data_IF_327017673635
#
_entry.id   IF_327017673635
#
_cell.length_a   1.000
_cell.length_b   1.000
_cell.length_c   1.000
_cell.angle_alpha   90.00
_cell.angle_beta   90.00
_cell.angle_gamma   90.00
#
_symmetry.space_group_name_H-M   'P 1'
#
loop_
_entity.id
_entity.type
_entity.pdbx_description
1 polymer ?
#
# COMPACT_ATOMS: atom_id res chain seq x y z
N UNK A 1 -11.68 -5.69 -0.87
CA UNK A 1 -10.21 -5.96 -1.01
C UNK A 1 -9.87 -5.02 -2.16
N UNK A 2 -8.69 -4.90 -2.29
CA UNK A 2 -7.89 -3.20 -3.06
C UNK A 2 -6.31 -3.61 -3.65
N UNK A 3 -6.20 -5.32 -3.11
CA UNK A 3 -4.96 -5.71 -3.67
C UNK A 3 -3.74 -4.86 -2.64
N UNK A 4 -2.85 -4.32 -3.51
CA UNK A 4 -1.28 -4.07 -2.69
C UNK A 4 -2.21 -2.82 -2.28
N UNK A 5 -3.18 -1.59 -2.30
CA UNK A 5 -3.06 -1.15 -1.36
C UNK A 5 -4.75 -1.75 -0.33
N UNK A 6 -4.80 -2.43 -0.37
CA UNK A 6 -5.78 -3.34 0.85
C UNK A 6 -5.25 -3.04 2.32
N UNK A 7 -4.63 -2.82 2.60
CA UNK A 7 -4.12 -2.71 4.20
C UNK A 7 -4.51 -0.99 4.31
N UNK A 8 -4.01 -0.01 3.51
CA UNK A 8 -4.84 1.66 3.75
C UNK A 8 -5.86 1.76 3.48
N UNK A 9 -6.45 0.71 2.42
CA UNK A 9 -8.25 0.71 2.96
C UNK A 9 -8.54 0.60 3.78
N UNK A 10 -8.26 -0.62 4.27
CA UNK A 10 -8.55 -0.91 5.76
C UNK A 10 -8.10 -0.17 7.06
N UNK A 11 -7.66 0.87 6.64
CA UNK A 11 -6.94 1.46 7.64
C UNK A 11 -7.84 2.39 7.45
N UNK A 12 -8.16 3.46 6.61
CA UNK A 12 -8.67 4.24 6.24
C UNK A 12 -10.57 3.71 6.83
N UNK A 13 -11.13 2.53 6.45
CA UNK A 13 -12.52 2.21 6.89
C UNK A 13 -12.28 2.14 8.22
N UNK A 14 -11.27 1.69 8.93
CA UNK A 14 -11.00 1.62 10.30
C UNK A 14 -11.06 2.75 10.97
N UNK A 15 -10.40 3.44 11.01
CA UNK A 15 -10.31 5.14 11.44
C UNK A 15 -11.52 5.62 11.37
N UNK A 16 -12.31 5.70 10.22
CA UNK A 16 -13.61 6.17 9.93
C UNK A 16 -14.61 5.85 10.91
N UNK A 17 -14.21 4.58 11.67
CA UNK A 17 -15.30 3.43 12.32
C UNK A 17 -15.11 4.46 13.86
N UNK A 18 -13.71 4.25 13.73
CA UNK A 18 -13.15 4.89 15.16
C UNK A 18 -13.90 6.25 15.80
N UNK A 19 -13.49 7.29 14.27
CA UNK A 19 -13.95 8.87 14.53
C UNK A 19 -15.10 8.80 14.45
N UNK A 20 -16.47 7.83 14.04
CA UNK A 20 -17.48 7.88 14.18
C UNK A 20 -17.85 7.45 15.54
N UNK A 21 -17.40 6.86 16.42
CA UNK A 21 -17.53 6.07 17.60
C UNK A 21 -18.40 4.86 17.68
N UNK A 22 -18.33 4.27 16.20
CA UNK A 22 -19.35 3.12 15.47
C UNK A 22 -18.21 1.70 16.54
N UNK A 23 -16.38 1.85 16.84
CA UNK A 23 -16.02 1.01 17.12
C UNK A 23 -14.75 1.93 17.97
N UNK A 24 -14.42 1.10 19.27
CA UNK A 24 -13.54 1.59 19.98
C UNK A 24 -11.80 1.34 19.87
N UNK A 25 -11.64 0.28 19.39
CA UNK A 25 -10.75 -0.75 18.70
C UNK A 25 -11.05 -1.38 17.68
N UNK A 26 -10.16 -1.23 17.01
CA UNK A 26 -9.91 -2.29 15.77
C UNK A 26 -8.46 -2.86 15.19
N UNK A 27 -8.18 -4.03 14.61
CA UNK A 27 -7.41 -4.74 14.29
C UNK A 27 -7.52 -4.81 12.65
N UNK A 28 -6.27 -3.81 12.26
CA UNK A 28 -5.95 -4.01 10.50
C UNK A 28 -4.93 -4.99 10.38
N UNK A 29 -5.53 -5.60 8.85
CA UNK A 29 -4.58 -6.81 8.90
C UNK A 29 -4.29 -6.50 7.01
N UNK A 30 -3.01 -6.74 6.92
CA UNK A 30 -2.71 -7.33 5.53
C UNK A 30 -1.85 -8.62 5.36
N UNK A 31 -2.71 -9.43 4.65
CA UNK A 31 -2.20 -10.54 4.91
C UNK A 31 -2.58 -11.28 3.40
N UNK A 32 -1.26 -11.78 2.80
CA UNK A 32 -1.77 -12.54 1.45
C UNK A 32 -0.79 -13.31 1.30
N UNK A 33 -1.17 -14.19 0.05
CA UNK A 33 -0.76 -15.64 -0.39
C UNK A 33 -0.48 -15.70 -2.07
N UNK A 34 0.61 -14.65 -1.97
CA UNK A 34 0.91 -14.68 -3.67
C UNK A 34 1.21 -15.98 -4.55
N UNK A 35 2.19 -16.43 -3.60
CA UNK A 35 2.99 -17.85 -4.50
C UNK A 35 1.52 -18.79 -5.24
N UNK A 36 0.72 -18.55 -4.60
CA UNK A 36 -0.75 -19.42 -5.30
C UNK A 36 -1.17 -18.98 -6.37
N UNK A 37 -0.69 -17.43 -6.79
CA UNK A 37 -1.62 -17.07 -8.21
C UNK A 37 -0.18 -16.40 -8.99
N UNK A 38 0.93 -16.57 -7.99
CA UNK A 38 2.32 -16.76 -9.26
C UNK A 38 2.58 -17.52 -10.33
N UNK A 39 2.78 -17.43 -10.99
CA UNK A 39 3.28 -17.97 -12.62
C UNK A 39 4.66 -18.04 -12.44
N UNK A 40 4.91 -19.13 -11.93
CA UNK A 40 6.92 -19.44 -11.39
C UNK A 40 7.33 -19.75 -13.03
N UNK A 41 6.79 -19.84 -13.85
CA UNK A 41 7.64 -20.05 -15.00
C UNK A 41 7.83 -18.77 -15.92
N UNK A 42 6.31 -17.57 -15.34
CA UNK A 42 7.28 -16.19 -16.09
C UNK A 42 7.84 -15.45 -15.05
N UNK A 43 9.38 -14.90 -15.88
CA UNK A 43 10.49 -14.38 -15.01
C UNK A 43 10.49 -13.08 -15.16
N UNK A 44 9.08 -12.50 -15.26
CA UNK A 44 8.94 -10.91 -15.12
C UNK A 44 8.11 -10.66 -13.72
N UNK A 45 7.80 -12.04 -13.19
CA UNK A 45 6.72 -11.44 -12.11
C UNK A 45 7.14 -12.45 -11.04
N UNK A 46 7.38 -13.82 -10.99
CA UNK A 46 8.15 -15.23 -10.24
C UNK A 46 9.07 -14.60 -9.00
N UNK A 47 10.13 -13.59 -9.87
CA UNK A 47 11.25 -12.57 -8.72
C UNK A 47 10.57 -11.71 -8.06
N UNK A 48 8.96 -11.52 -8.23
CA UNK A 48 8.75 -9.70 -7.14
C UNK A 48 7.94 -10.22 -6.02
N UNK A 49 6.87 -11.23 -6.24
CA UNK A 49 5.98 -11.54 -5.47
C UNK A 49 6.02 -12.62 -4.31
N UNK A 50 5.78 -12.25 -2.86
CA UNK A 50 5.99 -13.03 -1.76
C UNK A 50 4.68 -13.12 -0.72
N UNK A 51 4.69 -14.46 0.12
CA UNK A 51 3.64 -14.78 0.91
C UNK A 51 4.19 -14.04 2.18
N UNK A 52 3.04 -13.07 2.99
CA UNK A 52 3.17 -12.47 4.10
C UNK A 52 2.19 -12.03 5.23
N UNK A 53 2.03 -11.91 6.16
CA UNK A 53 0.74 -11.62 6.96
C UNK A 53 1.59 -10.48 7.98
N UNK A 54 0.76 -9.22 8.07
CA UNK A 54 1.20 -8.47 8.94
C UNK A 54 0.15 -7.04 9.47
N UNK A 55 0.06 -6.89 11.02
CA UNK A 55 -1.05 -6.22 11.15
C UNK A 55 -0.42 -5.07 12.62
N UNK A 56 -1.89 -4.38 12.43
CA UNK A 56 -1.51 -2.85 13.74
C UNK A 56 -2.78 -2.68 14.22
N UNK A 57 -3.16 -2.95 15.69
CA UNK A 57 -4.17 -2.87 16.81
C UNK A 57 -4.44 -0.60 16.74
N UNK A 58 -5.09 -0.24 15.82
CA UNK A 58 -5.59 1.32 16.44
C UNK A 58 -6.35 1.46 17.43
N UNK A 59 -6.84 2.50 18.08
CA UNK A 59 -7.76 2.90 19.18
C UNK A 59 -8.25 4.14 19.04
N UNK A 60 -9.42 4.15 19.22
CA UNK A 60 -10.09 5.53 19.96
C UNK A 60 -9.25 6.31 21.00
N UNK A 61 -8.76 7.54 20.64
CA UNK A 61 -8.70 8.08 21.80
C UNK A 61 -8.53 9.90 21.40
N UNK A 62 -8.87 10.52 22.69
CA UNK A 62 -9.09 11.72 22.58
C UNK A 62 -8.02 12.58 22.14
N UNK A 63 -7.87 13.52 21.13
CA UNK A 63 -6.91 14.34 20.29
C UNK A 63 -7.26 15.58 20.44
N UNK A 64 -6.51 16.29 20.16
CA UNK A 64 -6.55 18.19 19.94
C UNK A 64 -7.13 18.42 18.62
N UNK A 65 -7.20 17.53 17.56
CA UNK A 65 -7.10 17.67 16.29
C UNK A 65 -6.53 18.49 15.16
N UNK A 66 -4.91 18.49 15.98
CA UNK A 66 -4.03 18.68 15.14
C UNK A 66 -2.62 18.15 15.33
N UNK A 67 -1.40 18.40 14.43
CA UNK A 67 -0.20 18.14 14.16
C UNK A 67 0.20 17.71 15.50
N UNK A 68 0.36 17.56 16.51
CA UNK A 68 0.59 17.19 18.12
C UNK A 68 0.28 15.99 18.64
N UNK A 69 -1.10 15.38 17.62
CA UNK A 69 -1.59 14.28 18.10
C UNK A 69 -1.13 13.05 17.44
N UNK A 70 -0.87 12.30 18.56
CA UNK A 70 -0.36 10.54 17.49
C UNK A 70 -1.42 9.82 17.23
N UNK A 71 -1.06 9.07 16.48
CA UNK A 71 -2.13 8.14 15.51
C UNK A 71 -2.27 8.31 13.99
N UNK A 72 -3.41 8.11 13.41
CA UNK A 72 -3.53 8.60 11.76
C UNK A 72 -4.72 10.00 11.81
N UNK A 73 -3.48 10.89 11.44
CA UNK A 73 -3.46 12.06 11.06
C UNK A 73 -5.02 12.31 10.01
N UNK A 74 -4.39 12.01 9.29
CA UNK A 74 -5.46 12.08 7.66
C UNK A 74 -5.25 10.12 6.89
N UNK A 75 -6.52 10.16 6.16
CA UNK A 75 -6.48 9.09 5.28
C UNK A 75 -6.55 9.60 3.45
N UNK A 76 -6.07 8.76 2.73
CA UNK A 76 -7.10 9.31 1.17
C UNK A 76 -6.67 8.02 0.92
N UNK A 77 -7.64 7.53 -0.26
CA UNK A 77 -7.76 6.25 -1.24
C UNK A 77 -8.02 6.87 -2.76
N UNK A 78 -7.80 6.11 -3.42
CA UNK A 78 -7.84 6.48 -4.47
C UNK A 78 -7.91 4.95 -5.63
N UNK A 79 -8.68 5.08 -7.12
CA UNK A 79 -8.84 4.05 -8.19
C UNK A 79 -8.99 4.86 -9.09
N UNK A 80 -8.53 4.12 -9.93
CA UNK A 80 -8.62 4.56 -11.59
C UNK A 80 -8.86 3.19 -12.22
N UNK A 81 -10.05 2.99 -12.77
CA UNK A 81 -10.14 1.35 -12.82
C UNK A 81 -9.78 1.30 -14.76
N UNK A 82 -9.32 2.44 -15.52
CA UNK A 82 -8.85 2.90 -16.94
C UNK A 82 -7.24 1.97 -16.90
N UNK A 83 -6.66 1.75 -15.61
CA UNK A 83 -5.53 0.81 -15.85
C UNK A 83 -5.77 -0.98 -15.43
N UNK A 84 -7.24 -1.02 -15.36
CA UNK A 84 -7.11 -2.51 -15.04
C UNK A 84 -6.23 -3.48 -16.07
N UNK A 85 -6.12 -3.23 -17.23
CA UNK A 85 -5.49 -4.06 -17.89
C UNK A 85 -3.89 -4.27 -17.92
N UNK A 86 -3.10 -3.33 -17.46
CA UNK A 86 -1.95 -3.40 -16.23
C UNK A 86 -1.31 -4.52 -15.53
N UNK A 87 -2.78 -5.15 -14.53
CA UNK A 87 -2.29 -5.26 -13.75
C UNK A 87 -3.86 -6.28 -13.03
N UNK A 88 -3.86 -7.58 -13.05
CA UNK A 88 -5.08 -8.33 -12.71
C UNK A 88 -4.39 -9.73 -12.70
N UNK A 89 -5.51 -10.50 -11.72
CA UNK A 89 -5.08 -11.85 -12.05
C UNK A 89 -6.54 -12.58 -12.88
N UNK A 90 -5.90 -13.35 -13.66
CA UNK A 90 -6.26 -14.23 -14.47
C UNK A 90 -7.92 -15.00 -14.44
N UNK A 91 -9.17 -15.26 -14.85
CA UNK A 91 -9.91 -16.08 -14.36
C UNK A 91 -10.52 -15.66 -13.21
N UNK A 92 -11.28 -16.59 -12.04
CA UNK A 92 -11.87 -16.18 -10.66
C UNK A 92 -13.31 -17.01 -11.12
N UNK A 93 -13.66 -17.00 -9.56
CA UNK A 93 -14.72 -17.48 -8.93
C UNK A 93 -16.15 -17.22 -10.43
N UNK A 94 -16.43 -16.10 -10.72
CA UNK A 94 -17.38 -15.71 -11.25
C UNK A 94 -17.48 -16.04 -12.43
N UNK A 95 -15.86 -16.27 -13.16
CA UNK A 95 -16.00 -16.23 -14.45
C UNK A 95 -15.23 -17.68 -14.98
N UNK A 96 -13.94 -17.86 -14.24
CA UNK A 96 -13.96 -19.60 -14.87
C UNK A 96 -14.07 -20.65 -13.73
N UNK A 97 -14.58 -20.22 -12.21
CA UNK A 97 -14.37 -21.39 -11.19
C UNK A 97 -12.86 -21.39 -10.92
N UNK A 98 -11.84 -20.91 -11.49
CA UNK A 98 -10.58 -21.62 -10.92
C UNK A 98 -9.67 -20.09 -10.98
N UNK A 99 -8.55 -20.25 -10.03
CA UNK A 99 -7.48 -19.25 -9.78
C UNK A 99 -6.56 -18.88 -10.56
N UNK A 100 -6.84 -17.98 -11.37
CA UNK A 100 -5.71 -17.72 -12.75
C UNK A 100 -4.32 -17.20 -11.90
N UNK A 101 -2.92 -16.80 -13.04
CA UNK A 101 -2.04 -16.62 -12.60
C UNK A 101 -2.20 -14.71 -12.55
N UNK A 102 -1.21 -14.12 -11.44
CA UNK A 102 -1.24 -12.75 -11.86
C UNK A 102 -0.46 -12.34 -13.39
N UNK A 103 -1.32 -11.51 -14.16
CA UNK A 103 -0.62 -11.01 -15.24
C UNK A 103 -0.32 -9.47 -14.62
N UNK A 104 0.67 -8.94 -15.51
CA UNK A 104 1.49 -7.58 -15.38
C UNK A 104 2.29 -7.19 -16.26
N UNK A 105 1.90 -5.59 -16.62
CA UNK A 105 2.41 -5.30 -17.40
C UNK A 105 3.65 -3.76 -16.98
N UNK A 106 4.49 -4.78 -16.47
CA UNK A 106 5.40 -4.34 -15.52
C UNK A 106 6.01 -2.56 -16.25
N UNK A 107 6.27 -2.35 -17.13
CA UNK A 107 6.87 -1.15 -17.84
C UNK A 107 5.57 0.24 -17.37
N UNK A 108 3.95 -0.32 -17.86
CA UNK A 108 3.21 0.77 -17.27
C UNK A 108 3.23 1.14 -15.85
N UNK A 109 3.03 -0.39 -15.22
CA UNK A 109 3.00 -0.19 -13.88
C UNK A 109 3.67 0.37 -13.43
N UNK A 110 4.90 0.27 -13.36
CA UNK A 110 6.11 1.18 -13.00
C UNK A 110 6.06 2.53 -13.33
N UNK A 111 5.71 2.97 -14.39
CA UNK A 111 5.36 4.47 -14.78
C UNK A 111 4.53 4.99 -13.80
N UNK A 112 3.12 4.07 -13.97
CA UNK A 112 1.63 5.13 -13.47
C UNK A 112 2.22 5.03 -11.54
N UNK A 113 2.81 3.89 -11.15
CA UNK A 113 3.14 3.51 -9.51
C UNK A 113 3.76 4.85 -8.89
N UNK A 114 5.14 5.55 -9.95
CA UNK A 114 5.62 6.57 -9.06
C UNK A 114 5.28 7.97 -9.01
N UNK A 115 4.24 8.42 -10.38
CA UNK A 115 3.34 9.27 -10.20
C UNK A 115 2.04 9.45 -9.00
N UNK A 116 1.07 8.14 -8.98
CA UNK A 116 0.50 8.14 -8.07
C UNK A 116 0.52 7.66 -6.43
N UNK A 117 1.60 6.98 -6.02
CA UNK A 117 2.62 6.97 -5.08
C UNK A 117 2.95 8.37 -4.08
N UNK A 118 3.60 9.08 -5.13
CA UNK A 118 4.35 10.79 -5.00
C UNK A 118 2.76 11.86 -4.84
N UNK A 119 1.70 11.43 -5.50
CA UNK A 119 0.73 12.07 -5.29
C UNK A 119 -0.36 12.19 -4.17
N UNK A 120 -0.02 10.83 -3.92
CA UNK A 120 -1.23 10.08 -2.71
C UNK A 120 -0.66 10.87 -1.69
N UNK A 121 1.32 10.55 -1.37
CA UNK A 121 2.12 11.13 -0.21
C UNK A 121 1.83 12.78 -0.12
N UNK A 122 1.73 13.51 -1.42
CA UNK A 122 1.37 15.01 -1.05
C UNK A 122 0.18 15.07 -0.72
N UNK A 123 -0.68 14.92 -1.09
CA UNK A 123 -2.20 15.05 -0.89
C UNK A 123 -2.68 14.62 0.24
N UNK A 124 -2.12 13.37 0.88
CA UNK A 124 -2.77 13.25 2.03
C UNK A 124 -1.65 14.10 3.33
N UNK A 125 -0.58 14.64 3.27
CA UNK A 125 0.42 15.37 3.88
C UNK A 125 -0.16 16.28 4.13
N UNK A 126 -0.94 17.42 2.78
CA UNK A 126 -1.74 18.73 2.83
C UNK A 126 -3.13 18.16 3.95
N UNK A 127 -3.43 17.12 3.10
CA UNK A 127 -4.64 17.05 4.48
C UNK A 127 -4.39 17.14 5.81
N UNK A 128 -3.60 16.47 6.28
CA UNK A 128 -2.49 16.24 7.81
C UNK A 128 -2.30 17.92 8.02
N UNK A 129 -2.28 18.81 7.33
CA UNK A 129 -1.78 19.93 7.63
C UNK A 129 -0.09 20.42 7.57
N UNK A 130 0.71 19.25 7.03
CA UNK A 130 2.55 19.23 6.97
C UNK A 130 2.52 19.17 5.43
N UNK A 131 3.86 19.93 5.71
CA UNK A 131 4.53 19.46 4.42
C UNK A 131 5.11 18.20 4.70
N UNK A 132 4.96 17.97 3.11
CA UNK A 132 5.60 16.57 2.78
C UNK A 132 7.23 15.81 2.96
N UNK A 133 7.82 17.50 2.73
CA UNK A 133 9.68 17.01 3.21
C UNK A 133 9.47 16.99 4.69
N UNK A 134 8.44 17.30 5.77
CA UNK A 134 8.49 17.76 7.25
C UNK A 134 8.67 15.95 7.68
N UNK A 135 8.19 15.17 7.00
CA UNK A 135 8.07 13.85 7.39
C UNK A 135 9.26 12.70 7.77
N UNK A 136 9.23 12.23 9.32
CA UNK A 136 10.46 11.70 8.62
C UNK A 136 10.48 10.11 8.29
N UNK A 137 9.32 9.85 8.33
CA UNK A 137 9.88 8.31 7.41
C UNK A 137 8.11 8.34 6.59
N UNK A 138 9.05 7.74 5.20
CA UNK A 138 8.38 7.73 3.74
C UNK A 138 7.88 5.61 3.84
N UNK A 139 7.09 5.07 4.39
CA UNK A 139 6.77 3.90 4.25
C UNK A 139 6.02 3.19 3.05
N UNK A 140 6.47 3.02 2.19
CA UNK A 140 5.40 2.99 0.66
C UNK A 140 4.87 1.35 0.53
N UNK A 141 4.29 1.36 -0.05
CA UNK A 141 3.88 -0.20 -0.84
C UNK A 141 5.43 -0.86 -1.28
N UNK A 142 5.72 -2.22 -0.86
CA UNK A 142 7.34 -2.55 -1.54
C UNK A 142 7.08 -3.29 -2.37
N UNK A 143 6.56 -2.39 -3.61
CA UNK A 143 6.04 -3.07 -5.01
C UNK A 143 7.83 -3.45 -5.85
N UNK A 144 8.29 -2.28 -5.52
CA UNK A 144 9.89 -3.19 -6.33
C UNK A 144 10.99 -1.89 -5.97
N UNK A 145 12.49 -2.16 -5.70
CA UNK A 145 13.10 -1.29 -5.38
C UNK A 145 13.06 0.03 -6.00
N UNK A 146 13.23 0.27 -7.25
CA UNK A 146 13.22 1.33 -7.96
C UNK A 146 12.20 2.39 -8.49
N UNK A 147 10.90 1.65 -7.93
CA UNK A 147 9.36 2.15 -7.50
C UNK A 147 9.81 3.02 -6.15
N UNK A 148 10.44 2.62 -4.98
CA UNK A 148 10.33 3.32 -4.07
C UNK A 148 11.17 4.10 -4.01
N UNK A 149 12.61 3.97 -4.52
CA UNK A 149 13.64 4.94 -4.75
C UNK A 149 13.14 6.47 -5.48
N UNK A 150 12.08 6.13 -6.69
CA UNK A 150 11.76 6.72 -7.72
C UNK A 150 10.78 7.32 -6.88
N UNK A 151 9.64 7.27 -6.20
CA UNK A 151 9.24 8.13 -5.45
C UNK A 151 9.54 8.91 -4.30
N UNK A 152 10.56 8.37 -3.02
CA UNK A 152 11.25 9.16 -2.21
C UNK A 152 12.21 10.16 -2.71
N UNK A 153 12.95 9.79 -4.65
CA UNK A 153 13.52 11.45 -4.90
C UNK A 153 12.50 12.18 -5.35
N UNK A 154 11.33 12.02 -5.97
CA UNK A 154 10.26 13.05 -6.55
C UNK A 154 10.27 13.71 -5.38
N UNK A 155 9.90 12.96 -4.34
CA UNK A 155 9.25 13.68 -2.75
C UNK A 155 10.43 14.77 -2.23
N UNK A 156 11.62 14.67 -2.86
CA UNK A 156 12.92 15.16 -2.30
C UNK A 156 13.24 15.01 -1.00
N UNK A 157 12.96 13.94 -0.52
CA UNK A 157 13.37 12.98 0.76
C UNK A 157 14.82 12.31 0.22
N UNK A 158 15.79 12.18 1.48
CA UNK A 158 16.63 11.75 1.79
C UNK A 158 16.59 10.09 1.85
N UNK A 159 17.63 9.14 1.29
CA UNK A 159 17.48 7.48 1.48
C UNK A 159 17.38 7.62 2.66
N UNK A 160 17.89 7.74 3.67
CA UNK A 160 17.48 7.38 5.25
C UNK A 160 16.03 7.63 5.68
N UNK A 161 15.09 8.33 5.09
CA UNK A 161 14.08 8.73 5.44
C UNK A 161 13.05 7.40 4.73
N UNK A 162 13.47 6.69 3.48
CA UNK A 162 13.24 5.92 2.41
C UNK A 162 12.95 4.39 3.57
N UNK A 163 11.82 3.87 3.61
CA UNK A 163 12.09 2.33 4.46
C UNK A 163 11.68 1.35 2.95
N UNK A 164 13.10 0.62 2.88
CA UNK A 164 13.16 -0.50 2.35
C UNK A 164 12.97 -1.60 2.66
N UNK A 165 12.55 -2.58 2.31
CA UNK A 165 12.25 -4.06 3.23
C UNK A 165 12.04 -5.54 2.25
N UNK A 166 11.67 -5.12 1.01
CA UNK A 166 11.66 -5.56 -0.28
C UNK A 166 12.79 -6.72 -0.40
N UNK A 167 14.12 -6.43 -0.10
CA UNK A 167 15.32 -7.09 -0.27
C UNK A 167 15.31 -8.48 0.48
N UNK A 168 14.50 -8.75 1.80
CA UNK A 168 14.05 -9.62 2.32
C UNK A 168 12.67 -10.02 2.61
N UNK A 169 11.77 -9.16 2.27
CA UNK A 169 10.20 -9.48 2.48
C UNK A 169 9.42 -9.96 0.98
N UNK A 170 10.10 -9.58 0.33
CA UNK A 170 9.37 -9.18 -1.61
C UNK A 170 8.46 -8.20 -1.68
N UNK A 171 7.51 -8.38 -2.24
CA UNK A 171 6.42 -7.72 -2.88
C UNK A 171 5.06 -8.59 -2.30
N UNK A 172 4.93 -8.14 -0.90
CA UNK A 172 3.78 -9.24 0.06
C UNK A 172 2.28 -8.56 -0.47
N UNK A 173 1.84 -7.47 -1.37
CA UNK A 173 0.66 -6.90 -1.43
C UNK A 173 0.62 -6.06 -0.62
N UNK A 174 -1.25 -6.21 0.43
CA UNK A 174 -1.26 -5.45 0.98
C UNK A 174 -0.80 -6.03 2.74
N UNK A 175 0.45 -7.00 2.31
CA UNK A 175 0.88 -6.99 3.75
C UNK A 175 2.48 -6.54 3.61
N UNK A 176 2.58 -6.00 2.66
CA UNK A 176 4.13 -5.20 2.44
C UNK A 176 4.40 -4.05 3.76
N UNK A 177 3.24 -3.32 3.98
CA UNK A 177 3.03 -2.13 4.84
C UNK A 177 3.81 -2.43 6.13
N UNK A 178 2.60 -3.70 6.79
CA UNK A 178 2.40 -3.38 7.68
C UNK A 178 3.45 -4.97 8.36
N UNK A 179 4.27 -5.18 7.54
CA UNK A 179 5.67 -5.82 7.77
C UNK A 179 6.35 -5.05 7.28
N UNK A 180 6.72 -3.87 7.41
CA UNK A 180 8.71 -2.60 7.03
C UNK A 180 8.00 -1.93 8.31
#
# INVERSE_FOLDING_TARGET
>A
SAACSGFVYSLTMADNMLRLGQAKTALVIGAETLSRVTDWTDRNTCVLFGDGAGAVVIRACEGKGDTSDRGVLSTKIFSDGAQYDNLYCKGGVSSTQTAGFTFMNGKEVFKSAIGCLTQAAEEVAELAGINVTDIDWLLPHQANIRIIEGVGKKLELPESKVIVTIDHQANTSAASIPLA
#
